data_IF_309769414819
#
_entry.id   IF_309769414819
#
_cell.length_a   1.000
_cell.length_b   1.000
_cell.length_c   1.000
_cell.angle_alpha   90.00
_cell.angle_beta   90.00
_cell.angle_gamma   90.00
#
_symmetry.space_group_name_H-M   'P 1'
#
loop_
_entity.id
_entity.type
_entity.pdbx_description
1 polymer ?
#
# COMPACT_ATOMS: atom_id res chain seq x y z
N UNK A 1 -18.76 56.06 -41.04
CA UNK A 1 -17.53 55.82 -40.07
C UNK A 1 -18.61 54.71 -39.02
N UNK A 2 -18.39 53.27 -39.22
CA UNK A 2 -18.53 52.33 -39.13
C UNK A 2 -17.82 51.06 -39.45
N UNK A 3 -17.15 51.18 -38.03
CA UNK A 3 -15.84 49.98 -38.45
C UNK A 3 -15.62 49.30 -37.06
N UNK A 4 -16.17 49.21 -36.06
CA UNK A 4 -15.44 49.32 -34.41
C UNK A 4 -15.63 47.82 -34.37
N UNK A 5 -16.96 47.57 -34.24
CA UNK A 5 -17.57 46.47 -33.56
C UNK A 5 -17.41 45.02 -33.26
N UNK A 6 -16.97 44.50 -34.53
CA UNK A 6 -16.35 43.09 -35.16
C UNK A 6 -15.61 42.61 -34.65
N UNK A 7 -14.81 43.36 -34.07
CA UNK A 7 -13.36 42.97 -33.55
C UNK A 7 -13.44 42.84 -31.74
N UNK A 8 -14.27 43.32 -30.98
CA UNK A 8 -14.34 43.18 -30.20
C UNK A 8 -15.31 41.69 -29.47
N UNK A 9 -16.30 41.99 -30.31
CA UNK A 9 -16.90 40.43 -30.26
C UNK A 9 -16.10 39.47 -30.49
N UNK A 10 -15.56 39.06 -31.80
CA UNK A 10 -14.23 38.21 -31.53
C UNK A 10 -13.08 37.91 -30.77
N UNK A 11 -12.46 39.12 -30.42
CA UNK A 11 -11.60 38.98 -29.12
C UNK A 11 -12.53 38.37 -27.75
N UNK A 12 -13.81 38.64 -27.50
CA UNK A 12 -14.26 38.02 -26.54
C UNK A 12 -14.92 36.58 -26.88
N UNK A 13 -15.08 36.09 -27.49
CA UNK A 13 -15.43 34.44 -27.73
C UNK A 13 -13.72 33.66 -28.04
N UNK A 14 -13.17 34.30 -28.44
CA UNK A 14 -11.36 33.76 -28.31
C UNK A 14 -11.26 33.84 -26.56
N UNK A 15 -11.42 34.74 -26.08
CA UNK A 15 -11.21 34.70 -24.42
C UNK A 15 -12.28 34.10 -23.39
N UNK A 16 -13.24 33.53 -23.89
CA UNK A 16 -14.55 32.17 -23.58
C UNK A 16 -13.61 31.15 -23.75
N UNK A 17 -13.26 31.38 -25.14
CA UNK A 17 -12.41 29.43 -25.25
C UNK A 17 -11.75 28.68 -24.25
N UNK A 18 -10.40 29.78 -24.06
CA UNK A 18 -9.76 30.15 -23.29
C UNK A 18 -9.83 29.91 -21.83
N UNK A 19 -10.81 30.12 -21.07
CA UNK A 19 -11.55 29.77 -20.05
C UNK A 19 -11.59 28.53 -19.77
N UNK A 20 -10.54 27.60 -19.27
CA UNK A 20 -10.59 26.24 -18.92
C UNK A 20 -11.42 26.09 -18.21
N UNK A 21 -12.72 25.45 -17.66
CA UNK A 21 -13.15 25.12 -16.70
C UNK A 21 -12.63 24.12 -15.67
N UNK A 22 -11.22 24.19 -15.01
CA UNK A 22 -10.80 23.87 -14.43
C UNK A 22 -11.59 22.96 -13.38
N UNK A 23 -12.40 22.22 -13.24
CA UNK A 23 -12.91 21.25 -12.30
C UNK A 23 -12.76 21.68 -10.77
N UNK A 24 -13.72 22.09 -10.11
CA UNK A 24 -13.56 22.30 -8.51
C UNK A 24 -12.81 21.26 -7.76
N UNK A 25 -12.43 19.84 -8.17
CA UNK A 25 -11.23 19.16 -7.79
C UNK A 25 -10.02 19.63 -8.28
N UNK A 26 -9.71 19.73 -9.45
CA UNK A 26 -8.39 20.17 -10.35
C UNK A 26 -7.81 21.40 -9.19
N UNK A 27 -8.89 22.66 -8.46
CA UNK A 27 -8.68 23.65 -7.80
C UNK A 27 -8.17 23.29 -6.51
N UNK A 28 -9.04 22.36 -6.05
CA UNK A 28 -8.89 22.03 -4.72
C UNK A 28 -7.81 21.03 -4.68
N UNK A 29 -7.03 20.28 -5.55
CA UNK A 29 -5.65 19.82 -5.60
C UNK A 29 -4.56 20.69 -5.85
N UNK A 30 -4.92 21.89 -6.63
CA UNK A 30 -3.88 23.04 -6.53
C UNK A 30 -3.72 23.61 -5.09
N UNK A 31 -4.60 23.96 -5.00
CA UNK A 31 -4.94 24.53 -3.35
C UNK A 31 -3.84 23.89 -2.19
N UNK A 32 -4.11 22.24 -2.07
CA UNK A 32 -3.32 21.42 -1.31
C UNK A 32 -1.44 21.41 -1.84
N UNK A 33 -1.46 21.91 -2.70
CA UNK A 33 0.00 21.68 -3.31
C UNK A 33 0.75 23.15 -2.63
N UNK A 34 -0.30 24.33 -2.53
CA UNK A 34 0.33 25.82 -1.63
C UNK A 34 0.76 25.47 -0.16
N UNK A 35 -0.27 24.44 0.67
CA UNK A 35 -0.27 24.44 1.71
C UNK A 35 0.92 23.91 2.13
N UNK A 36 1.46 22.64 1.50
CA UNK A 36 2.44 22.03 1.96
C UNK A 36 4.23 22.56 1.72
N UNK A 37 4.96 22.76 2.62
CA UNK A 37 5.96 22.78 2.74
C UNK A 37 7.06 22.15 2.34
N UNK A 38 8.17 22.48 1.31
CA UNK A 38 8.91 21.46 0.83
C UNK A 38 10.00 20.85 1.73
N UNK A 39 9.53 20.08 2.17
CA UNK A 39 10.21 19.19 2.94
C UNK A 39 9.89 17.52 2.96
N UNK A 40 10.93 16.50 2.53
CA UNK A 40 10.69 15.10 2.59
C UNK A 40 9.33 14.50 2.14
N UNK A 41 8.42 14.39 1.54
CA UNK A 41 7.51 14.22 1.22
C UNK A 41 6.91 12.88 1.75
N UNK A 42 5.90 13.36 2.99
CA UNK A 42 5.42 12.40 4.08
C UNK A 42 4.02 11.73 3.58
N UNK A 43 3.90 10.78 3.01
CA UNK A 43 2.68 9.93 2.10
C UNK A 43 2.40 9.48 3.90
N UNK A 44 2.42 8.85 4.90
CA UNK A 44 2.13 7.90 6.26
C UNK A 44 2.44 8.39 7.23
N UNK A 45 3.37 10.09 7.55
CA UNK A 45 4.02 10.32 8.34
C UNK A 45 5.30 9.55 9.05
N UNK A 46 5.56 7.99 8.44
CA UNK A 46 5.80 7.42 9.40
C UNK A 46 7.62 7.21 8.20
N UNK A 47 8.99 8.20 8.75
CA UNK A 47 9.99 7.98 7.70
C UNK A 47 10.22 6.75 6.52
N UNK A 48 10.51 5.64 7.64
CA UNK A 48 10.74 4.68 7.20
C UNK A 48 9.95 3.36 6.51
N UNK A 49 8.87 4.18 6.34
CA UNK A 49 7.51 3.35 5.30
C UNK A 49 7.53 4.40 4.09
N UNK A 50 7.83 5.60 4.34
CA UNK A 50 7.20 6.75 3.41
C UNK A 50 8.54 6.44 2.05
N UNK A 51 10.20 6.06 2.69
CA UNK A 51 11.35 5.55 1.86
C UNK A 51 10.51 4.68 0.94
N UNK A 52 10.17 3.62 1.93
CA UNK A 52 9.20 2.19 1.18
C UNK A 52 9.29 2.27 -0.03
N UNK A 53 7.38 3.53 -0.13
CA UNK A 53 6.54 3.87 -0.90
C UNK A 53 7.34 4.90 -1.83
N UNK A 54 8.45 5.83 -1.89
CA UNK A 54 9.25 6.43 -2.92
C UNK A 54 9.94 5.91 -3.76
N UNK A 55 10.72 4.58 -3.86
CA UNK A 55 11.39 3.52 -3.86
C UNK A 55 10.73 3.47 -5.54
N UNK A 56 10.96 3.36 -6.70
CA UNK A 56 10.80 3.02 -8.15
C UNK A 56 11.10 1.43 -7.94
N UNK A 57 9.75 1.03 -8.65
CA UNK A 57 9.84 -0.69 -9.01
C UNK A 57 10.61 -0.55 -10.01
N UNK A 58 11.48 -2.26 -9.37
CA UNK A 58 12.30 -2.36 -10.31
C UNK A 58 12.40 -2.70 -11.81
N UNK A 59 12.57 -1.97 -12.80
CA UNK A 59 12.49 -1.91 -14.46
C UNK A 59 12.38 -3.59 -14.59
N UNK A 60 11.39 -3.82 -14.71
CA UNK A 60 11.77 -5.27 -15.09
C UNK A 60 12.50 -5.59 -16.37
N UNK A 61 13.42 -6.39 -17.10
CA UNK A 61 14.57 -6.25 -18.10
C UNK A 61 13.25 -6.61 -19.03
N UNK A 62 13.69 -5.71 -20.29
CA UNK A 62 12.25 -6.17 -21.49
C UNK A 62 12.25 -7.73 -21.54
N UNK A 63 11.49 -8.41 -21.73
CA UNK A 63 11.37 -9.84 -21.86
C UNK A 63 11.83 -10.32 -23.15
N UNK A 64 13.01 -11.29 -23.14
CA UNK A 64 13.89 -11.65 -23.62
C UNK A 64 13.10 -12.44 -25.26
N UNK A 65 13.43 -11.54 -25.70
CA UNK A 65 12.78 -12.19 -26.99
C UNK A 65 13.59 -13.50 -27.10
N UNK A 66 12.83 -14.95 -26.74
CA UNK A 66 13.56 -15.99 -27.40
C UNK A 66 13.46 -16.19 -29.02
N UNK A 67 14.76 -15.79 -29.69
CA UNK A 67 15.01 -16.00 -30.81
C UNK A 67 14.49 -17.33 -30.91
N UNK A 68 13.59 -17.91 -31.96
CA UNK A 68 13.30 -19.13 -32.57
C UNK A 68 14.74 -19.84 -32.70
N UNK A 69 16.17 -19.43 -33.00
CA UNK A 69 16.85 -20.21 -33.38
C UNK A 69 17.94 -20.72 -31.91
N UNK A 70 17.09 -20.70 -31.02
CA UNK A 70 17.91 -21.23 -29.48
C UNK A 70 16.73 -22.98 -28.90
N UNK A 71 15.79 -23.53 -30.39
CA UNK A 71 15.25 -24.72 -30.40
C UNK A 71 15.52 -25.86 -31.32
N UNK A 72 16.38 -24.96 -32.21
CA UNK A 72 17.05 -25.73 -33.38
C UNK A 72 18.07 -26.56 -32.67
N UNK A 73 18.80 -26.73 -31.49
CA UNK A 73 20.41 -27.17 -31.04
C UNK A 73 20.13 -28.84 -30.29
N UNK A 74 19.00 -29.33 -30.64
CA UNK A 74 18.36 -30.62 -29.49
C UNK A 74 17.89 -31.11 -30.29
N UNK A 75 17.56 -31.54 -31.57
CA UNK A 75 17.42 -32.66 -32.78
C UNK A 75 18.43 -32.80 -33.68
N UNK A 76 19.37 -33.11 -33.26
CA UNK A 76 20.71 -33.95 -34.78
C UNK A 76 21.61 -34.70 -34.03
N UNK A 77 21.11 -35.95 -33.26
CA UNK A 77 22.25 -36.85 -32.77
C UNK A 77 21.42 -37.71 -33.90
N UNK A 78 21.40 -38.18 -34.97
CA UNK A 78 21.29 -38.96 -35.47
C UNK A 78 21.44 -39.16 -36.99
N UNK A 79 22.14 -39.97 -38.21
CA UNK A 79 22.35 -39.90 -39.48
C UNK A 79 23.70 -39.24 -39.97
N UNK A 80 24.45 -40.11 -40.13
CA UNK A 80 25.50 -39.78 -41.10
C UNK A 80 24.91 -41.29 -42.52
N UNK A 81 25.10 -39.93 -43.47
CA UNK A 81 25.56 -40.10 -44.18
C UNK A 81 26.19 -39.07 -45.73
N UNK A 82 27.14 -39.24 -46.32
CA UNK A 82 27.37 -38.57 -48.03
C UNK A 82 26.08 -37.96 -48.87
N UNK A 83 26.94 -36.68 -48.96
CA UNK A 83 27.45 -36.28 -50.44
C UNK A 83 27.88 -35.15 -50.69
N UNK A 84 28.50 -34.64 -51.76
CA UNK A 84 29.33 -32.80 -52.03
C UNK A 84 28.87 -32.51 -53.09
N UNK A 85 28.26 -31.65 -53.18
CA UNK A 85 28.78 -30.29 -54.21
C UNK A 85 27.63 -29.33 -54.05
N UNK A 86 28.24 -27.59 -53.90
CA UNK A 86 27.80 -26.37 -54.45
C UNK A 86 26.46 -26.19 -55.11
N UNK A 87 26.25 -24.45 -55.15
CA UNK A 87 26.95 -23.52 -54.66
C UNK A 87 26.17 -22.60 -54.02
N UNK A 88 26.91 -21.25 -53.29
CA UNK A 88 26.40 -20.28 -52.97
C UNK A 88 25.04 -19.52 -53.41
N UNK A 89 24.08 -18.94 -53.08
CA UNK A 89 23.42 -17.75 -53.17
C UNK A 89 23.54 -16.49 -52.12
N UNK A 90 24.12 -15.86 -52.61
CA UNK A 90 24.16 -14.30 -52.01
C UNK A 90 23.21 -13.71 -52.10
N UNK A 91 22.10 -13.64 -50.80
CA UNK A 91 20.90 -12.51 -51.19
C UNK A 91 21.21 -11.08 -50.64
N UNK A 92 21.37 -9.54 -50.92
CA UNK A 92 21.73 -8.61 -50.37
C UNK A 92 20.41 -8.36 -49.63
N UNK A 93 20.41 -7.34 -48.75
CA UNK A 93 19.43 -6.87 -48.02
C UNK A 93 19.71 -5.60 -48.42
N UNK A 94 18.52 -4.49 -48.41
CA UNK A 94 18.51 -2.89 -48.89
C UNK A 94 18.61 -2.61 -47.64
N UNK A 95 19.96 -1.17 -47.65
CA UNK A 95 19.68 -0.71 -46.57
C UNK A 95 18.10 0.61 -46.02
N UNK A 96 17.69 0.23 -45.55
CA UNK A 96 17.01 1.57 -44.97
C UNK A 96 17.42 2.41 -44.35
N UNK A 97 17.24 4.00 -44.59
CA UNK A 97 17.41 4.72 -44.39
C UNK A 97 16.74 5.67 -42.93
N UNK A 98 17.64 5.96 -41.80
CA UNK A 98 16.74 6.45 -40.95
C UNK A 98 15.70 7.87 -40.64
N UNK A 99 14.74 7.80 -40.29
CA UNK A 99 13.46 8.37 -40.41
C UNK A 99 14.27 9.29 -38.94
N UNK A 100 13.70 10.81 -39.12
CA UNK A 100 14.29 11.64 -38.62
C UNK A 100 13.64 11.75 -36.86
N UNK A 101 14.59 12.65 -35.87
CA UNK A 101 15.01 12.65 -34.20
C UNK A 101 13.32 13.42 -34.38
N UNK A 102 12.43 13.25 -34.08
CA UNK A 102 11.59 13.74 -33.46
C UNK A 102 11.95 14.59 -31.83
N UNK A 103 11.82 15.53 -31.48
CA UNK A 103 12.56 16.07 -30.58
C UNK A 103 12.08 15.67 -29.23
N UNK A 104 12.50 15.96 -28.10
CA UNK A 104 11.87 14.88 -27.17
C UNK A 104 11.46 16.68 -26.26
N UNK A 105 10.52 16.93 -26.83
CA UNK A 105 9.87 17.63 -25.55
C UNK A 105 10.42 17.10 -24.09
N UNK A 106 10.83 18.19 -23.36
CA UNK A 106 11.40 17.64 -22.06
C UNK A 106 9.52 17.44 -21.32
N UNK A 107 8.97 16.58 -21.19
CA UNK A 107 8.28 16.42 -20.42
C UNK A 107 8.61 17.07 -18.45
N UNK A 108 8.07 18.07 -18.09
CA UNK A 108 8.19 18.70 -16.93
C UNK A 108 7.02 17.40 -15.92
N UNK A 109 7.71 16.63 -14.95
CA UNK A 109 6.46 16.14 -14.15
C UNK A 109 6.44 16.69 -13.96
N UNK A 110 4.64 17.01 -13.81
CA UNK A 110 3.75 17.32 -12.83
C UNK A 110 3.42 16.18 -11.74
N UNK A 111 4.06 17.09 -10.69
CA UNK A 111 3.78 16.39 -9.28
C UNK A 111 2.41 16.37 -8.81
N UNK A 112 1.63 15.76 -9.10
CA UNK A 112 0.81 15.74 -8.60
C UNK A 112 0.86 13.71 -7.86
N UNK A 113 0.28 14.36 -6.55
CA UNK A 113 0.53 13.41 -5.43
C UNK A 113 -0.92 12.72 -5.22
N UNK A 114 -0.54 11.55 -6.32
CA UNK A 114 -2.08 10.43 -6.24
C UNK A 114 -1.26 9.70 -4.85
N UNK A 115 -2.83 9.15 -4.98
CA UNK A 115 -3.03 8.59 -3.94
C UNK A 115 -2.11 7.25 -3.94
N UNK A 116 -1.74 6.37 -2.78
CA UNK A 116 -0.62 5.27 -3.02
C UNK A 116 -1.47 4.53 -2.24
N UNK A 117 -1.36 2.73 -2.60
CA UNK A 117 -1.98 1.92 -2.62
C UNK A 117 -0.70 1.21 -1.89
N UNK A 118 -0.97 0.74 -0.45
CA UNK A 118 -0.31 -0.11 0.45
C UNK A 118 -1.00 -1.49 0.44
N UNK A 119 -0.22 -2.19 0.77
CA UNK A 119 -0.73 -3.99 0.88
C UNK A 119 -0.04 -4.91 1.55
N UNK A 120 -0.49 -4.82 2.85
CA UNK A 120 0.62 -5.45 4.04
C UNK A 120 -0.06 -6.93 4.27
N UNK A 121 0.87 -7.91 3.75
CA UNK A 121 1.05 -9.32 3.51
C UNK A 121 1.42 -9.81 4.62
N UNK A 122 0.61 -11.14 5.45
CA UNK A 122 1.99 -11.64 6.72
C UNK A 122 2.06 -12.96 6.35
N UNK A 123 3.25 -14.07 6.29
CA UNK A 123 3.38 -15.11 6.28
C UNK A 123 1.50 -15.54 6.25
N UNK A 124 1.46 -17.48 6.05
CA UNK A 124 0.43 -17.94 6.63
C UNK A 124 0.98 -18.23 8.13
N UNK A 125 0.45 -18.74 9.51
CA UNK A 125 0.85 -18.85 10.37
C UNK A 125 1.42 -20.07 10.21
N UNK A 126 3.04 -20.33 11.00
CA UNK A 126 3.76 -21.42 10.88
C UNK A 126 3.63 -22.36 11.85
N UNK A 127 3.32 -22.33 13.25
CA UNK A 127 3.27 -22.94 14.41
C UNK A 127 2.50 -22.73 15.28
N UNK A 128 2.56 -21.36 15.86
CA UNK A 128 2.11 -20.30 16.43
C UNK A 128 0.42 -19.55 15.76
N UNK A 129 -0.53 -19.00 16.02
CA UNK A 129 -1.56 -17.84 15.70
C UNK A 129 -1.13 -16.96 16.30
N UNK A 130 0.12 -16.41 16.43
CA UNK A 130 0.26 -14.98 16.92
C UNK A 130 0.37 -13.73 16.00
N UNK A 131 -0.35 -13.10 16.31
CA UNK A 131 -0.66 -12.18 15.32
C UNK A 131 0.20 -11.54 14.61
N UNK A 132 0.60 -11.67 13.02
CA UNK A 132 1.96 -10.87 12.51
C UNK A 132 2.14 -9.47 12.71
N UNK A 133 1.59 -8.96 13.85
CA UNK A 133 1.41 -7.50 13.56
C UNK A 133 1.25 -6.06 12.72
N UNK A 134 -0.13 -6.63 11.87
CA UNK A 134 -0.80 -5.76 10.83
C UNK A 134 -1.60 -4.91 11.46
N UNK A 135 -2.53 -5.19 12.30
CA UNK A 135 -3.16 -4.62 12.93
C UNK A 135 -2.52 -3.49 13.87
N UNK A 136 -1.09 -3.67 14.55
CA UNK A 136 -0.44 -2.82 15.30
C UNK A 136 0.03 -2.02 14.46
N UNK A 137 0.29 -2.17 13.05
CA UNK A 137 1.02 -0.93 12.16
C UNK A 137 -0.27 -0.04 11.62
N UNK A 138 -1.69 -0.97 11.86
CA UNK A 138 -2.79 0.32 11.31
C UNK A 138 -2.60 1.06 12.46
N UNK A 139 -2.68 0.72 14.15
CA UNK A 139 -2.89 1.53 14.76
C UNK A 139 -2.02 2.68 15.21
N UNK A 140 -0.73 2.65 14.79
CA UNK A 140 0.44 3.29 14.24
C UNK A 140 0.10 4.39 13.46
N UNK A 141 -0.68 3.84 12.21
CA UNK A 141 -0.80 4.79 10.60
C UNK A 141 -1.88 5.38 11.29
N UNK A 142 -3.61 4.97 11.39
CA UNK A 142 -4.46 5.76 12.05
C UNK A 142 -4.30 7.22 13.04
N UNK A 143 -3.26 6.26 14.10
CA UNK A 143 -2.50 7.42 14.95
C UNK A 143 -2.01 9.20 14.87
N UNK A 144 -1.08 8.55 13.43
CA UNK A 144 -0.43 9.64 12.28
C UNK A 144 -1.44 10.16 11.75
N UNK A 145 -2.32 9.70 11.39
CA UNK A 145 -3.52 10.18 10.49
C UNK A 145 -4.16 10.96 10.85
N UNK A 146 -4.86 10.94 12.28
CA UNK A 146 -6.24 11.36 13.48
C UNK A 146 -5.62 12.57 13.65
N UNK A 147 -4.37 12.36 14.31
CA UNK A 147 -3.96 13.06 15.67
C UNK A 147 -3.82 14.76 14.66
N UNK A 148 -3.86 15.65 15.61
CA UNK A 148 -3.64 17.03 14.98
C UNK A 148 -1.67 17.12 14.83
N UNK A 149 -1.46 18.37 14.45
CA UNK A 149 0.24 18.36 13.81
C UNK A 149 0.64 18.61 15.47
N UNK A 150 0.12 19.57 15.89
CA UNK A 150 0.46 19.90 17.40
C UNK A 150 -0.57 19.97 18.61
N UNK A 151 0.25 20.21 19.92
CA UNK A 151 -0.23 19.90 21.22
C UNK A 151 -0.36 21.14 21.64
N UNK A 152 -0.85 22.29 22.03
CA UNK A 152 -0.51 23.70 22.25
C UNK A 152 0.39 24.23 21.21
N UNK A 153 2.05 24.01 21.90
CA UNK A 153 3.20 24.49 21.29
C UNK A 153 3.95 23.43 20.46
N UNK A 154 3.45 21.96 21.28
CA UNK A 154 4.50 20.98 20.72
C UNK A 154 4.07 20.10 19.48
N UNK A 155 4.81 20.19 19.07
CA UNK A 155 4.39 19.32 17.23
C UNK A 155 4.46 17.66 18.19
N UNK A 156 3.48 17.19 17.50
CA UNK A 156 2.96 15.96 17.74
C UNK A 156 2.58 15.23 16.37
N UNK A 157 3.30 15.44 15.18
CA UNK A 157 3.57 15.07 13.95
C UNK A 157 2.52 14.38 13.37
N UNK A 158 0.99 14.98 13.94
CA UNK A 158 0.01 14.11 13.03
C UNK A 158 -0.47 14.85 11.95
N UNK A 159 -1.42 14.76 11.19
CA UNK A 159 -2.03 14.92 9.57
C UNK A 159 -3.82 15.35 10.05
N UNK A 160 -4.58 15.64 10.75
CA UNK A 160 -5.17 16.18 11.38
C UNK A 160 -6.52 15.81 9.90
N UNK A 161 -6.14 14.60 10.18
CA UNK A 161 -7.15 13.66 8.58
C UNK A 161 -7.87 12.93 9.66
N UNK A 162 -9.46 12.26 8.87
CA UNK A 162 -9.61 11.06 8.85
C UNK A 162 -9.57 9.81 8.40
N UNK A 163 -9.67 8.32 8.98
CA UNK A 163 -9.35 7.61 8.22
C UNK A 163 -10.71 6.21 8.15
N UNK A 164 -11.08 5.85 7.57
CA UNK A 164 -12.28 5.26 7.13
C UNK A 164 -11.68 3.65 7.00
N UNK A 165 -11.87 2.67 8.12
CA UNK A 165 -11.37 0.81 8.37
C UNK A 165 -12.97 0.03 8.19
N UNK A 166 -12.69 -0.32 7.62
CA UNK A 166 -13.64 -1.72 6.83
C UNK A 166 -13.33 -2.90 7.88
N UNK A 167 -13.95 -3.31 8.85
CA UNK A 167 -13.42 -4.18 9.94
C UNK A 167 -14.48 -5.31 9.68
N UNK A 168 -14.03 -6.39 8.85
CA UNK A 168 -15.26 -7.67 9.27
C UNK A 168 -15.51 -8.46 10.27
N UNK A 169 -13.91 -8.57 10.78
CA UNK A 169 -13.44 -9.31 11.79
C UNK A 169 -13.52 -8.67 13.31
N UNK A 170 -13.86 -7.26 13.55
CA UNK A 170 -14.11 -6.59 14.83
C UNK A 170 -12.79 -7.03 15.20
N UNK A 171 -11.39 -6.93 14.58
CA UNK A 171 -10.27 -6.92 15.40
C UNK A 171 -9.80 -5.35 15.96
N UNK A 172 -10.63 -4.62 15.01
CA UNK A 172 -10.09 -3.10 15.52
C UNK A 172 -10.81 -2.43 16.88
N UNK A 173 -9.63 -2.62 17.94
CA UNK A 173 -10.91 -1.60 19.08
C UNK A 173 -9.90 -0.32 19.58
N UNK A 174 -11.01 -0.04 19.25
CA UNK A 174 -11.16 1.71 19.90
C UNK A 174 -10.20 2.55 21.47
N UNK A 175 -10.29 1.52 22.40
CA UNK A 175 -9.72 1.36 23.53
C UNK A 175 -8.21 1.07 23.33
N UNK A 176 -7.72 0.32 22.30
CA UNK A 176 -5.99 -0.14 22.08
C UNK A 176 -5.58 0.97 21.08
N UNK A 177 -6.31 1.67 20.39
CA UNK A 177 -5.98 2.68 19.55
C UNK A 177 -6.44 4.06 20.50
N UNK A 178 -6.70 4.33 21.33
CA UNK A 178 -6.18 5.11 22.03
C UNK A 178 -5.51 4.99 23.15
N UNK A 179 -4.82 3.94 23.47
CA UNK A 179 -3.38 3.68 24.20
C UNK A 179 -2.42 4.29 23.29
N UNK A 180 -2.44 3.91 21.97
CA UNK A 180 -1.57 4.13 21.24
C UNK A 180 -1.11 5.30 21.03
N UNK A 181 -2.27 6.47 21.11
CA UNK A 181 -2.28 7.23 20.76
C UNK A 181 -1.55 8.44 21.61
N UNK A 182 -1.85 7.50 23.62
CA UNK A 182 -1.92 8.57 24.78
C UNK A 182 -0.05 8.03 24.52
N UNK A 183 0.51 6.84 24.52
CA UNK A 183 1.88 6.83 24.16
C UNK A 183 2.59 7.28 23.52
N UNK A 184 1.89 7.51 22.14
CA UNK A 184 2.72 8.08 21.04
C UNK A 184 2.55 9.93 21.88
N UNK A 185 1.63 10.68 21.93
CA UNK A 185 2.04 11.70 22.99
C UNK A 185 2.65 12.19 23.77
N UNK A 186 2.45 11.07 24.76
CA UNK A 186 3.66 10.93 25.75
C UNK A 186 5.17 10.86 25.43
N UNK A 187 5.51 10.34 24.70
CA UNK A 187 6.54 10.49 24.06
C UNK A 187 7.36 11.94 23.60
N UNK A 188 6.49 12.31 23.16
CA UNK A 188 6.72 14.05 22.35
C UNK A 188 6.22 14.94 23.42
N UNK A 189 5.61 14.35 24.76
CA UNK A 189 6.09 15.50 25.95
C UNK A 189 7.22 15.33 26.63
N UNK A 190 7.45 14.05 26.70
CA UNK A 190 9.23 14.13 26.95
C UNK A 190 9.77 14.26 26.33
N UNK A 191 9.49 14.25 25.19
CA UNK A 191 11.00 15.38 24.43
C UNK A 191 10.55 16.67 24.49
N UNK A 192 9.89 17.32 24.90
CA UNK A 192 9.66 18.51 25.18
C UNK A 192 9.42 19.69 26.14
N UNK A 193 10.08 18.33 27.63
CA UNK A 193 10.07 18.59 28.78
C UNK A 193 8.80 19.08 29.40
N UNK A 194 7.66 18.34 29.12
CA UNK A 194 6.54 18.72 29.67
C UNK A 194 6.03 17.43 30.56
N UNK A 195 5.55 17.64 31.65
CA UNK A 195 5.44 16.60 32.78
C UNK A 195 3.97 16.32 32.39
N UNK A 196 3.34 14.87 32.44
CA UNK A 196 2.46 14.58 31.84
C UNK A 196 1.31 14.46 33.69
N UNK A 197 1.84 14.68 34.51
CA UNK A 197 1.40 14.51 35.67
C UNK A 197 0.83 15.65 36.26
N UNK A 198 1.12 16.50 35.52
CA UNK A 198 0.48 18.05 35.60
C UNK A 198 -1.26 17.69 34.82
N UNK A 199 -1.75 17.95 35.68
CA UNK A 199 -3.35 18.08 35.20
C UNK A 199 -4.06 18.67 34.54
N UNK A 200 -3.20 20.02 33.73
CA UNK A 200 -3.30 20.49 32.95
C UNK A 200 -3.06 19.93 31.55
N UNK A 201 -1.79 19.90 31.83
CA UNK A 201 -1.94 18.94 30.65
C UNK A 201 -2.16 17.85 30.53
N UNK A 202 -2.41 17.09 31.25
CA UNK A 202 -3.42 15.60 31.40
C UNK A 202 -4.84 15.99 30.94
N UNK A 203 -5.83 16.78 31.09
CA UNK A 203 -6.99 17.25 30.45
C UNK A 203 -6.44 17.24 29.23
N UNK A 204 -5.72 18.16 29.04
CA UNK A 204 -5.48 18.30 27.27
C UNK A 204 -5.10 17.39 26.28
N UNK A 205 -4.20 16.31 26.71
CA UNK A 205 -4.10 15.39 26.33
C UNK A 205 -4.99 14.65 26.12
N UNK A 206 -5.83 14.45 27.30
CA UNK A 206 -7.27 13.51 26.83
C UNK A 206 -8.66 13.90 25.69
N UNK A 207 -8.48 15.02 25.64
CA UNK A 207 -9.31 16.37 25.35
C UNK A 207 -9.00 16.14 23.64
N UNK A 208 -7.67 16.27 23.43
CA UNK A 208 -7.08 15.59 21.90
C UNK A 208 -7.64 14.55 21.54
N UNK A 209 -7.16 13.17 22.13
CA UNK A 209 -7.80 12.01 22.23
C UNK A 209 -8.91 11.99 21.76
N UNK A 210 -9.98 12.28 22.78
CA UNK A 210 -11.16 12.10 22.30
C UNK A 210 -12.00 13.14 21.16
N UNK A 211 -11.11 14.09 20.74
CA UNK A 211 -11.46 14.68 19.66
C UNK A 211 -11.09 14.18 18.44
N UNK A 212 -9.31 13.64 18.70
CA UNK A 212 -9.18 12.94 17.32
C UNK A 212 -10.08 11.45 16.89
N UNK A 213 -10.45 10.83 18.03
CA UNK A 213 -11.11 9.85 18.12
C UNK A 213 -12.13 9.48 16.96
N UNK A 214 -13.04 10.88 17.09
CA UNK A 214 -13.99 11.34 15.96
C UNK A 214 -14.18 11.30 15.20
N UNK A 215 -13.15 11.31 14.28
CA UNK A 215 -12.28 10.99 12.88
C UNK A 215 -11.85 9.51 12.58
N UNK A 216 -12.39 8.66 13.41
CA UNK A 216 -11.93 7.20 12.43
C UNK A 216 -13.48 6.45 12.29
N UNK A 217 -13.70 6.29 11.28
CA UNK A 217 -14.96 5.51 10.51
C UNK A 217 -14.56 4.46 10.71
N UNK A 218 -15.34 3.66 11.18
CA UNK A 218 -15.36 1.63 11.13
C UNK A 218 -16.84 1.19 10.95
N UNK A 219 -16.59 0.66 9.30
CA UNK A 219 -17.90 -0.45 9.08
C UNK A 219 -17.32 -1.52 9.26
N UNK A 220 -18.57 -2.42 9.44
CA UNK A 220 -18.43 -4.08 9.22
C UNK A 220 -19.02 -4.52 9.07
N UNK A 221 -18.82 -5.04 7.41
CA UNK A 221 -19.51 -5.75 6.53
C UNK A 221 -19.52 -7.36 6.82
N UNK A 222 -20.43 -7.49 7.17
CA UNK A 222 -20.51 -9.23 7.07
C UNK A 222 -20.05 -10.09 5.90
N UNK A 223 -20.63 -9.67 4.95
CA UNK A 223 -20.18 -10.32 3.45
C UNK A 223 -19.90 -9.85 2.65
N UNK A 224 -19.25 -10.09 1.51
CA UNK A 224 -18.82 -9.70 -0.01
C UNK A 224 -19.64 -8.43 -0.57
N UNK A 225 -21.25 -8.94 -0.57
CA UNK A 225 -22.11 -7.99 -0.88
C UNK A 225 -22.11 -6.45 -0.11
N UNK A 226 -22.27 -6.82 0.99
CA UNK A 226 -22.41 -5.84 2.10
C UNK A 226 -20.73 -4.88 2.18
N UNK A 227 -19.92 -5.58 1.71
CA UNK A 227 -19.10 -4.51 1.73
C UNK A 227 -18.36 -3.83 0.81
N UNK A 228 -19.54 -4.29 -0.83
CA UNK A 228 -19.30 -3.67 -1.81
C UNK A 228 -20.65 -2.41 -1.93
N UNK A 229 -21.33 -2.69 -1.02
CA UNK A 229 -22.75 -1.66 -1.12
C UNK A 229 -21.92 -0.58 -0.10
N UNK A 230 -21.41 -1.16 1.15
CA UNK A 230 -20.51 0.34 2.07
C UNK A 230 -19.47 0.87 1.18
N UNK A 231 -18.80 0.05 0.21
CA UNK A 231 -18.12 1.09 -0.16
C UNK A 231 -18.77 1.96 -1.82
N UNK A 232 -19.76 1.77 -1.81
CA UNK A 232 -20.84 2.41 -2.56
C UNK A 232 -21.34 3.80 -2.23
N UNK A 233 -22.05 3.41 -1.07
CA UNK A 233 -22.62 4.17 0.18
C UNK A 233 -21.28 5.28 0.52
N UNK A 234 -20.09 4.76 1.14
CA UNK A 234 -18.59 6.02 1.69
C UNK A 234 -18.84 6.78 1.27
N UNK A 235 -18.91 7.44 0.49
CA UNK A 235 -19.45 9.02 -0.63
C UNK A 235 -20.52 10.05 0.09
N UNK A 236 -21.37 9.58 -0.05
CA UNK A 236 -23.04 9.87 0.92
C UNK A 236 -22.61 10.27 2.30
N UNK A 237 -22.09 9.12 2.84
CA UNK A 237 -21.86 9.22 4.43
C UNK A 237 -20.66 10.03 4.71
N UNK A 238 -19.35 10.22 3.60
CA UNK A 238 -18.66 11.08 3.98
C UNK A 238 -19.16 12.58 3.92
N UNK A 239 -19.91 12.93 3.23
CA UNK A 239 -20.36 14.47 2.78
C UNK A 239 -22.05 14.51 3.48
N UNK A 240 -22.29 13.68 4.27
CA UNK A 240 -23.36 14.05 5.00
C UNK A 240 -22.93 14.76 6.91
N UNK A 241 -22.44 15.96 6.75
CA UNK A 241 -22.26 16.69 7.87
C UNK A 241 -22.87 16.32 8.87
N UNK A 242 -24.47 16.30 9.64
CA UNK A 242 -24.69 16.13 10.01
C UNK A 242 -24.64 14.64 11.29
N UNK A 243 -24.24 13.53 10.00
CA UNK A 243 -23.56 11.90 10.76
C UNK A 243 -22.07 12.23 11.59
N UNK A 244 -21.73 13.06 11.08
CA UNK A 244 -20.19 12.81 11.60
C UNK A 244 -19.52 14.11 11.68
N UNK A 245 -18.19 14.50 12.41
CA UNK A 245 -17.93 15.26 12.62
C UNK A 245 -16.76 15.46 11.76
N UNK A 246 -16.72 14.57 10.63
CA UNK A 246 -15.03 14.60 9.76
C UNK A 246 -15.05 15.15 8.23
N UNK A 247 -16.04 16.10 8.28
CA UNK A 247 -17.13 16.58 6.82
C UNK A 247 -15.79 17.46 6.42
N UNK A 248 -15.02 18.60 7.53
CA UNK A 248 -14.18 19.35 7.18
C UNK A 248 -12.82 18.89 6.66
N UNK A 249 -12.64 17.09 7.13
CA UNK A 249 -11.55 16.85 7.09
C UNK A 249 -11.18 16.25 5.68
N UNK A 250 -9.40 16.16 5.19
CA UNK A 250 -9.40 15.34 4.14
C UNK A 250 -9.28 13.76 4.77
N UNK A 251 -9.68 12.70 3.63
CA UNK A 251 -9.65 11.23 4.39
C UNK A 251 -8.16 10.99 4.07
N UNK A 252 -7.81 10.76 4.42
CA UNK A 252 -5.99 10.15 4.69
C UNK A 252 -6.12 8.94 4.26
N UNK A 253 -6.80 7.50 4.71
CA UNK A 253 -6.90 6.06 4.35
C UNK A 253 -7.83 5.96 4.27
N UNK A 254 -8.56 4.58 3.47
CA UNK A 254 -9.36 3.86 3.37
C UNK A 254 -8.62 2.47 3.88
N UNK A 255 -9.07 1.73 4.78
CA UNK A 255 -8.22 0.86 5.33
C UNK A 255 -9.28 -0.82 5.43
N UNK A 256 -9.00 -1.55 4.52
CA UNK A 256 -9.70 -2.77 4.37
C UNK A 256 -8.83 -3.80 5.53
N UNK A 257 -9.78 -4.08 6.06
CA UNK A 257 -8.56 -5.10 7.19
C UNK A 257 -9.16 -6.61 7.37
N UNK A 258 -7.89 -7.51 6.82
CA UNK A 258 -8.66 -8.42 6.28
C UNK A 258 -8.87 -9.17 5.44
N UNK A 259 -8.69 -8.90 4.48
CA UNK A 259 -9.83 -8.81 2.83
C UNK A 259 -9.83 -10.53 2.56
N UNK A 260 -8.50 -11.03 3.07
CA UNK A 260 -9.05 -12.31 2.64
C UNK A 260 -10.14 -13.33 3.26
N UNK A 261 -11.18 -13.19 4.37
CA UNK A 261 -12.25 -13.28 4.90
C UNK A 261 -13.01 -13.55 4.11
N UNK A 262 -13.56 -12.49 2.78
CA UNK A 262 -14.51 -13.21 2.07
C UNK A 262 -13.94 -13.99 0.30
N UNK A 263 -13.00 -14.70 0.87
CA UNK A 263 -12.40 -15.70 -0.31
C UNK A 263 -13.73 -17.00 -0.51
N UNK A 264 -13.73 -17.53 0.57
CA UNK A 264 -14.23 -18.73 1.10
C UNK A 264 -15.72 -18.84 0.71
N UNK A 265 -16.59 -17.55 0.96
CA UNK A 265 -17.81 -17.07 0.36
C UNK A 265 -17.91 -16.64 -0.67
N UNK A 266 -17.40 -15.74 -1.63
CA UNK A 266 -16.46 -15.43 -3.33
C UNK A 266 -17.28 -16.86 -3.67
N UNK A 267 -15.99 -18.18 -3.16
CA UNK A 267 -15.66 -19.30 -3.66
C UNK A 267 -16.85 -20.55 -3.57
N UNK A 268 -17.82 -20.20 -2.77
CA UNK A 268 -19.07 -21.20 -2.55
C UNK A 268 -20.23 -20.28 -3.38
N UNK A 269 -19.86 -18.71 -3.82
CA UNK A 269 -21.13 -18.18 -4.53
C UNK A 269 -20.95 -19.03 -6.25
N UNK A 270 -19.77 -19.17 -6.29
CA UNK A 270 -19.36 -19.35 -8.23
C UNK A 270 -18.99 -21.35 -7.87
N UNK A 271 -19.47 -21.94 -6.73
CA UNK A 271 -19.90 -23.46 -7.05
C UNK A 271 -21.61 -23.68 -7.04
N UNK A 272 -22.37 -22.58 -6.83
CA UNK A 272 -23.83 -22.46 -7.29
C UNK A 272 -24.66 -22.47 -8.71
N UNK A 273 -23.36 -22.07 -9.34
CA UNK A 273 -23.75 -21.63 -11.04
C UNK A 273 -23.17 -22.28 -12.28
N UNK A 274 -22.81 -23.56 -11.77
CA UNK A 274 -22.20 -24.29 -12.78
C UNK A 274 -22.95 -25.11 -13.26
N UNK A 275 -24.15 -25.24 -14.31
CA UNK A 275 -24.62 -26.51 -14.21
C UNK A 275 -23.55 -27.43 -15.20
N UNK A 276 -23.44 -28.18 -15.46
CA UNK A 276 -22.29 -29.43 -15.88
C UNK A 276 -22.31 -29.83 -17.15
N UNK A 277 -23.01 -28.62 -18.13
CA UNK A 277 -22.81 -29.12 -19.69
C UNK A 277 -22.34 -28.67 -20.59
N UNK A 278 -20.89 -27.33 -20.43
CA UNK A 278 -20.25 -26.93 -21.23
C UNK A 278 -18.63 -26.97 -20.83
N UNK A 279 -18.19 -27.33 -21.53
CA UNK A 279 -16.35 -27.60 -20.88
C UNK A 279 -15.83 -26.57 -21.56
N UNK A 280 -15.90 -24.81 -21.15
CA UNK A 280 -15.20 -23.99 -21.33
C UNK A 280 -13.68 -24.00 -20.15
N UNK A 281 -13.19 -23.65 -20.53
CA UNK A 281 -12.01 -23.35 -19.04
C UNK A 281 -12.73 -22.77 -17.58
N UNK A 282 -12.94 -23.17 -17.17
CA UNK A 282 -13.70 -22.61 -15.47
C UNK A 282 -12.51 -20.88 -15.41
N UNK A 283 -13.17 -20.12 -15.45
CA UNK A 283 -12.41 -18.89 -15.34
C UNK A 283 -12.17 -18.66 -13.75
N UNK A 284 -10.85 -18.28 -12.84
CA UNK A 284 -10.71 -18.46 -11.36
C UNK A 284 -11.92 -17.71 -11.06
N UNK A 285 -12.64 -18.27 -10.01
CA UNK A 285 -13.70 -17.56 -9.15
C UNK A 285 -13.52 -16.30 -8.85
N UNK A 286 -12.20 -16.02 -8.51
CA UNK A 286 -11.66 -14.34 -7.30
C UNK A 286 -11.78 -13.34 -8.66
N UNK A 287 -11.72 -13.97 -9.91
CA UNK A 287 -11.15 -12.52 -11.30
C UNK A 287 -12.34 -11.60 -11.20
N UNK A 288 -14.02 -12.24 -11.25
CA UNK A 288 -14.53 -10.59 -11.20
C UNK A 288 -14.25 -10.18 -10.27
N UNK A 289 -14.87 -10.77 -8.66
CA UNK A 289 -14.57 -9.97 -7.66
C UNK A 289 -13.51 -8.95 -7.26
N UNK A 290 -11.93 -9.52 -7.73
CA UNK A 290 -10.86 -8.83 -7.62
C UNK A 290 -11.28 -7.87 -8.41
N UNK A 291 -11.56 -7.57 -9.90
CA UNK A 291 -11.44 -6.49 -10.58
C UNK A 291 -12.51 -5.42 -10.05
N UNK A 292 -13.78 -5.91 -9.92
CA UNK A 292 -15.16 -5.05 -9.31
C UNK A 292 -14.82 -4.59 -7.86
N UNK A 293 -13.52 -4.87 -7.26
CA UNK A 293 -13.42 -4.32 -6.01
C UNK A 293 -12.42 -3.26 -6.25
N UNK A 294 -11.34 -3.42 -7.03
CA UNK A 294 -10.26 -2.75 -7.61
C UNK A 294 -11.17 -1.63 -7.93
N UNK A 295 -11.76 -1.78 -8.74
CA UNK A 295 -12.70 -0.68 -9.37
C UNK A 295 -13.17 0.32 -8.47
N UNK A 296 -13.77 -0.21 -7.66
CA UNK A 296 -14.55 0.27 -6.85
C UNK A 296 -13.29 1.41 -5.50
N UNK A 297 -12.57 0.89 -5.25
CA UNK A 297 -11.53 1.47 -4.12
C UNK A 297 -10.85 2.31 -5.18
N UNK A 298 -10.34 1.92 -6.47
CA UNK A 298 -10.14 2.83 -7.50
C UNK A 298 -10.63 3.95 -7.71
N UNK A 299 -12.10 4.66 -7.62
CA UNK A 299 -13.29 5.18 -7.99
C UNK A 299 -12.85 6.09 -6.43
N UNK A 300 -13.00 5.50 -5.22
CA UNK A 300 -13.05 6.22 -4.14
C UNK A 300 -11.64 6.91 -3.76
N UNK A 301 -10.89 5.96 -4.26
CA UNK A 301 -9.44 7.13 -4.21
C UNK A 301 -8.71 8.12 -5.12
N UNK A 302 -9.44 7.94 -5.66
CA UNK A 302 -9.58 9.27 -6.75
C UNK A 302 -10.55 10.22 -6.34
N UNK A 303 -11.41 9.67 -6.15
CA UNK A 303 -12.68 10.80 -5.97
C UNK A 303 -11.82 11.31 -4.72
N UNK A 304 -11.72 10.90 -3.51
CA UNK A 304 -11.48 11.10 -2.46
C UNK A 304 -10.23 11.50 -1.99
N UNK A 305 -9.79 11.45 -2.84
CA UNK A 305 -7.94 11.86 -3.15
C UNK A 305 -7.07 10.83 -1.69
N UNK A 306 -7.43 9.85 -1.61
CA UNK A 306 -7.17 8.99 -0.10
C UNK A 306 -6.26 7.86 -0.50
N UNK A 307 -5.17 7.72 0.86
CA UNK A 307 -4.23 6.31 0.14
C UNK A 307 -5.45 4.97 0.73
N UNK A 308 -4.84 4.01 0.19
CA UNK A 308 -5.69 2.80 0.11
C UNK A 308 -4.85 1.60 1.02
N UNK A 309 -5.04 1.10 2.42
CA UNK A 309 -4.23 0.28 2.46
C UNK A 309 -5.41 -1.07 2.54
N UNK A 310 -4.53 -2.54 2.26
CA UNK A 310 -5.19 -3.32 2.30
C UNK A 310 -4.27 -4.09 3.34
N UNK A 311 -5.12 -5.12 3.90
CA UNK A 311 -4.33 -6.43 4.48
C UNK A 311 -4.83 -7.78 4.35
N UNK A 312 -3.86 -8.69 4.22
CA UNK A 312 -4.22 -9.78 3.85
C UNK A 312 -3.27 -10.92 4.41
N UNK A 313 -3.47 -12.15 4.75
CA UNK A 313 -2.26 -13.37 4.94
C UNK A 313 -2.34 -13.88 3.59
N UNK A 314 -1.01 -14.48 3.63
CA UNK A 314 -0.55 -14.92 2.27
C UNK A 314 -1.34 -16.70 2.06
N UNK A 315 -1.45 -16.82 1.20
CA UNK A 315 -1.78 -18.04 0.88
C UNK A 315 -0.38 -19.51 0.98
N UNK A 316 1.32 -18.74 0.68
CA UNK A 316 2.43 -19.02 0.62
C UNK A 316 3.36 -18.32 1.43
N UNK A 317 4.37 -19.15 2.10
CA UNK A 317 4.78 -18.93 2.84
C UNK A 317 6.15 -17.80 2.29
N UNK A 318 6.28 -18.42 1.11
CA UNK A 318 7.54 -17.48 0.12
C UNK A 318 6.63 -16.58 -0.98
N UNK A 319 5.78 -16.73 -1.14
CA UNK A 319 5.26 -15.89 -2.23
C UNK A 319 4.86 -14.82 -2.35
N UNK A 320 3.85 -14.53 -0.91
CA UNK A 320 3.61 -13.47 -0.43
C UNK A 320 2.40 -13.07 -1.38
N UNK A 321 1.66 -13.42 -1.99
CA UNK A 321 0.61 -13.45 -2.28
C UNK A 321 -0.61 -13.21 -1.42
N UNK A 322 -2.01 -12.27 -2.07
CA UNK A 322 -2.99 -12.17 -1.32
C UNK A 322 -3.71 -13.54 -1.69
N UNK A 323 -4.41 -13.78 -1.16
CA UNK A 323 -6.05 -15.20 -1.75
C UNK A 323 -6.92 -14.50 -2.89
N UNK A 324 -6.95 -13.19 -2.37
CA UNK A 324 -7.82 -12.36 -3.10
C UNK A 324 -6.73 -11.42 -4.09
N UNK A 325 -6.70 -11.54 -4.98
CA UNK A 325 -5.41 -11.06 -6.21
C UNK A 325 -6.21 -9.56 -6.12
N UNK A 326 -5.30 -9.07 -6.32
CA UNK A 326 -5.69 -6.67 -6.97
C UNK A 326 -5.39 -6.73 -8.14
N UNK A 327 -6.60 -6.61 -9.10
CA UNK A 327 -6.27 -6.00 -10.44
C UNK A 327 -6.44 -4.55 -10.63
N UNK A 328 -4.82 -4.21 -10.21
CA UNK A 328 -5.16 -2.40 -10.36
C UNK A 328 -4.89 -1.55 -11.87
N UNK A 329 -5.69 -1.20 -12.33
CA UNK A 329 -5.37 -0.34 -13.44
C UNK A 329 -3.86 0.07 -13.36
N UNK A 330 -3.20 -0.06 -15.30
CA UNK A 330 -1.84 0.37 -15.36
C UNK A 330 -1.60 1.91 -14.52
N UNK A 331 -2.74 2.76 -14.72
CA UNK A 331 -1.91 4.08 -13.73
C UNK A 331 -1.87 3.92 -12.36
N UNK A 332 -2.40 3.05 -11.51
CA UNK A 332 -2.32 2.78 -10.33
C UNK A 332 -1.00 1.80 -10.31
N UNK A 333 -0.76 0.68 -10.62
CA UNK A 333 -0.06 -0.68 -10.85
C UNK A 333 1.61 0.04 -10.35
N UNK A 334 2.09 1.15 -10.58
CA UNK A 334 3.30 1.84 -10.19
C UNK A 334 3.06 2.04 -8.75
N UNK A 335 1.98 2.51 -8.57
CA UNK A 335 2.01 3.30 -6.84
C UNK A 335 1.85 1.97 -5.77
N UNK A 336 0.87 0.31 -6.46
CA UNK A 336 0.95 -0.08 -5.15
C UNK A 336 2.23 -0.90 -5.27
N UNK A 337 2.33 -0.73 -3.12
CA UNK A 337 3.61 -1.32 -2.73
C UNK A 337 3.14 -2.48 -1.72
N UNK A 338 3.71 -3.49 -1.99
CA UNK A 338 3.53 -4.84 -1.53
C UNK A 338 4.16 -4.64 -0.03
N UNK A 339 4.68 -4.58 1.12
CA UNK A 339 5.05 -5.18 2.38
C UNK A 339 4.75 -6.25 3.16
N UNK A 340 5.45 -7.42 3.46
CA UNK A 340 5.72 -8.07 4.07
C UNK A 340 5.76 -7.89 5.55
N UNK A 341 4.69 -8.41 6.39
CA UNK A 341 4.83 -7.89 8.11
C UNK A 341 4.62 -9.31 8.65
N UNK A 342 5.80 -9.75 9.74
CA UNK A 342 5.67 -10.90 10.01
C UNK A 342 6.26 -10.44 11.45
N UNK A 343 5.68 -11.40 12.43
CA UNK A 343 6.85 -11.28 13.88
C UNK A 343 8.24 -11.94 13.86
N UNK A 344 8.87 -11.07 14.58
CA UNK A 344 9.96 -11.87 14.22
C UNK A 344 10.22 -13.09 15.32
N UNK A 345 10.47 -14.40 14.73
CA UNK A 345 10.66 -15.47 15.11
C UNK A 345 11.68 -15.54 16.51
N UNK A 346 11.55 -16.28 17.47
CA UNK A 346 12.27 -17.11 18.22
C UNK A 346 12.80 -18.68 17.38
N UNK A 347 14.43 -18.53 17.46
CA UNK A 347 14.69 -19.37 16.55
C UNK A 347 14.87 -20.84 17.40
N UNK A 348 14.78 -21.62 17.49
CA UNK A 348 14.35 -22.96 17.82
C UNK A 348 15.70 -23.20 18.43
N UNK A 349 15.61 -24.17 19.28
CA UNK A 349 16.95 -24.92 19.98
C UNK A 349 17.36 -25.24 18.88
N UNK A 350 18.86 -25.70 18.71
CA UNK A 350 19.22 -27.03 17.79
C UNK A 350 19.08 -27.95 18.17
N UNK A 351 18.73 -28.56 16.98
CA UNK A 351 18.65 -30.56 17.52
C UNK A 351 19.60 -31.05 18.18
N UNK A 352 19.61 -31.54 19.57
CA UNK A 352 20.92 -32.06 20.48
C UNK A 352 21.49 -31.02 21.10
N UNK A 353 20.94 -29.67 21.48
CA UNK A 353 20.77 -28.91 22.26
C UNK A 353 20.97 -29.87 23.93
N UNK A 354 21.79 -29.58 24.74
CA UNK A 354 21.33 -30.24 25.95
C UNK A 354 20.50 -29.01 27.09
N UNK A 355 20.30 -29.05 27.89
CA UNK A 355 19.24 -28.85 28.92
C UNK A 355 19.93 -27.43 29.52
N UNK A 356 21.01 -27.75 29.71
CA UNK A 356 21.68 -27.01 30.57
C UNK A 356 22.34 -25.85 29.82
N UNK A 357 22.46 -25.77 28.72
CA UNK A 357 22.43 -25.54 27.38
C UNK A 357 21.00 -24.50 26.97
N UNK A 358 19.79 -24.95 26.75
CA UNK A 358 18.61 -24.57 26.56
C UNK A 358 18.38 -23.54 27.68
N UNK A 359 19.08 -23.80 28.88
CA UNK A 359 18.51 -22.91 30.09
C UNK A 359 19.66 -21.82 29.94
N UNK A 360 20.24 -21.99 29.74
CA UNK A 360 21.43 -20.81 29.53
C UNK A 360 20.95 -19.66 28.40
N UNK A 361 20.45 -20.42 27.19
CA UNK A 361 19.77 -19.47 26.26
C UNK A 361 17.91 -18.76 26.62
N UNK A 362 17.36 -19.14 27.85
CA UNK A 362 16.18 -19.41 27.73
C UNK A 362 16.25 -17.52 28.17
N UNK A 363 16.94 -17.24 29.17
CA UNK A 363 16.57 -15.45 29.07
C UNK A 363 17.07 -14.84 27.57
N UNK A 364 17.99 -15.02 26.70
CA UNK A 364 18.17 -14.58 25.58
C UNK A 364 16.71 -14.57 24.53
N UNK A 365 16.38 -15.53 24.87
CA UNK A 365 15.10 -15.93 23.99
C UNK A 365 13.93 -15.41 24.05
N UNK A 366 13.62 -15.12 25.57
CA UNK A 366 12.63 -15.09 26.22
C UNK A 366 12.65 -13.09 26.01
N UNK A 367 13.71 -12.46 25.95
CA UNK A 367 13.64 -10.71 26.29
C UNK A 367 13.46 -10.69 24.45
N UNK A 368 13.63 -11.82 23.64
CA UNK A 368 13.12 -11.64 22.51
C UNK A 368 11.68 -11.55 21.92
N UNK A 369 10.42 -12.49 22.68
CA UNK A 369 9.68 -12.71 23.04
C UNK A 369 8.92 -11.49 23.55
N UNK A 370 9.68 -10.86 24.50
CA UNK A 370 8.83 -10.18 25.43
C UNK A 370 9.19 -8.79 24.45
N UNK A 371 10.05 -8.32 23.71
CA UNK A 371 10.39 -7.11 23.30
C UNK A 371 9.56 -7.25 22.08
N UNK A 372 8.57 -7.81 21.52
CA UNK A 372 6.90 -7.55 21.01
C UNK A 372 7.76 -7.29 19.07
N UNK A 373 8.79 -7.62 18.78
CA UNK A 373 9.39 -7.26 17.23
C UNK A 373 8.74 -7.97 16.17
N UNK A 374 8.42 -6.62 15.25
CA UNK A 374 8.07 -7.17 13.92
C UNK A 374 8.76 -6.45 12.64
N UNK A 375 8.97 -7.17 12.31
CA UNK A 375 9.69 -7.04 10.67
C UNK A 375 8.59 -6.49 9.44
N UNK A 376 9.29 -5.56 8.52
CA UNK A 376 8.04 -4.80 7.49
C UNK A 376 9.71 -4.64 6.71
N UNK A 377 9.30 -5.75 5.50
CA UNK A 377 9.82 -4.86 4.19
C UNK A 377 9.09 -5.10 2.53
N UNK A 378 9.50 -4.46 1.43
CA UNK A 378 8.86 -4.74 0.48
C UNK A 378 8.98 -5.78 -0.16
N UNK A 379 8.00 -6.45 -0.62
CA UNK A 379 7.72 -7.65 -1.65
C UNK A 379 8.10 -7.42 -3.19
N UNK A 380 9.66 -8.29 -3.22
CA UNK A 380 10.26 -8.30 -4.55
C UNK A 380 9.45 -8.77 -5.70
N UNK A 381 9.05 -8.03 -6.64
CA UNK A 381 8.59 -9.23 -8.08
C UNK A 381 9.13 -9.92 -8.53
N UNK A 382 9.31 -11.60 -8.69
CA UNK A 382 9.71 -12.63 -8.57
C UNK A 382 10.76 -13.52 -7.73
N UNK A 383 11.07 -12.44 -6.28
CA UNK A 383 11.28 -13.55 -5.00
C UNK A 383 10.75 -14.27 -5.36
N UNK A 384 11.15 -15.65 -5.31
CA UNK A 384 10.60 -17.20 -5.27
C UNK A 384 11.06 -17.55 -3.97
N UNK A 385 10.24 -18.46 -3.41
CA UNK A 385 9.99 -19.38 -1.95
C UNK A 385 11.00 -19.14 -1.15
N UNK A 386 12.28 -19.04 -1.56
CA UNK A 386 13.67 -19.74 -1.28
C UNK A 386 14.34 -18.10 -0.89
N UNK A 387 13.89 -16.81 -1.05
CA UNK A 387 14.76 -16.03 -1.32
C UNK A 387 14.45 -14.77 0.32
N UNK A 388 13.66 -15.32 0.72
CA UNK A 388 13.45 -14.46 2.02
C UNK A 388 14.09 -14.29 3.43
N UNK A 389 14.83 -15.47 3.49
CA UNK A 389 15.27 -16.32 4.56
C UNK A 389 17.47 -15.68 4.92
N UNK A 390 17.56 -14.89 4.42
CA UNK A 390 19.38 -14.79 4.66
C UNK A 390 19.57 -13.74 4.09
N UNK A 391 19.39 -13.03 3.21
CA UNK A 391 19.55 -11.73 3.13
C UNK A 391 19.92 -10.71 3.68
N UNK A 392 19.86 -10.39 5.15
CA UNK A 392 19.91 -9.25 5.97
C UNK A 392 19.69 -8.25 5.05
N UNK A 393 18.90 -7.65 5.70
CA UNK A 393 18.26 -6.28 4.56
C UNK A 393 19.63 -5.31 4.02
N UNK A 394 19.41 -5.40 2.51
CA UNK A 394 19.89 -4.24 2.21
C UNK A 394 19.19 -2.61 2.85
N UNK A 395 20.47 -1.75 3.68
CA UNK A 395 19.79 -0.47 3.92
C UNK A 395 18.69 -0.18 2.83
N UNK A 396 17.31 -0.03 3.00
CA UNK A 396 15.99 0.71 3.09
C UNK A 396 15.24 -0.16 2.20
N UNK A 397 15.24 -1.85 2.32
CA UNK A 397 14.41 -2.71 1.83
C UNK A 397 12.92 -3.00 3.21
N UNK A 398 13.72 -2.84 4.09
CA UNK A 398 12.44 -2.97 4.84
C UNK A 398 13.10 -2.09 6.49
N UNK A 399 12.34 -2.18 7.65
CA UNK A 399 12.33 -1.56 8.87
C UNK A 399 11.58 -2.69 10.00
N UNK A 400 11.85 -2.09 11.35
CA UNK A 400 11.35 -3.39 12.65
C UNK A 400 10.55 -2.31 13.11
N UNK A 401 9.53 -2.93 13.78
CA UNK A 401 8.61 -1.83 14.68
C UNK A 401 8.21 -3.17 16.10
N UNK A 402 8.40 -1.84 17.25
CA UNK A 402 7.76 -3.12 18.59
C UNK A 402 6.38 -2.67 18.85
N UNK A 403 5.99 -3.43 19.72
CA UNK A 403 4.40 -3.43 19.53
C UNK A 403 4.60 -3.70 21.45
N UNK A 404 4.30 -2.90 22.29
CA UNK A 404 4.23 -3.00 23.63
C UNK A 404 3.07 -2.03 24.45
N UNK A 405 3.00 -0.89 25.24
CA UNK A 405 2.33 -0.28 25.20
C UNK A 405 1.73 0.71 24.50
N UNK A 406 2.64 1.57 23.32
CA UNK A 406 2.79 1.96 22.35
C UNK A 406 3.15 1.42 20.74
N UNK A 407 3.40 1.64 19.84
CA UNK A 407 4.36 1.08 18.60
C UNK A 407 5.35 2.08 18.57
N UNK A 408 6.39 1.56 18.31
CA UNK A 408 7.39 1.97 18.28
C UNK A 408 8.20 1.68 17.29
N UNK A 409 9.07 2.62 15.92
CA UNK A 409 9.74 2.02 14.97
C UNK A 409 11.09 2.10 15.27
N UNK A 410 11.83 1.37 15.27
CA UNK A 410 13.81 1.26 15.51
C UNK A 410 14.30 1.49 15.17
N UNK A 411 14.95 2.81 15.34
CA UNK A 411 15.79 3.33 13.83
C UNK A 411 17.24 2.66 13.96
N UNK A 412 18.21 1.88 13.45
CA UNK A 412 19.70 1.79 13.75
C UNK A 412 20.10 3.42 14.08
N UNK A 413 20.46 3.30 15.12
CA UNK A 413 21.13 4.12 15.48
C UNK A 413 22.45 3.74 14.85
N UNK A 414 23.39 4.48 13.70
CA UNK A 414 24.25 4.39 12.79
C UNK A 414 25.54 4.19 14.17
N UNK A 415 26.06 2.76 13.49
CA UNK A 415 26.88 2.55 14.61
C UNK A 415 28.64 3.55 13.72
#
# INVERSE_FOLDING_TARGET
MDGGGASAKKLGERLLGDVAVEGLASILASLRKLALPDGARKVFGIPELDVLLLQPAPVQPPPRQITAAAQNQRQHENDDLWTPNAPSHQQHQPVQPPAPTIARQAQHPSTHQHPHILELISPPPTHHPSPAGKTSLLYHLTTHAILPSHLGTILISGLNSAVVILDPLSHFHIPRLAQIMLCHISRHLRTADRDISDEGVRIEVLECVKRSLQHVHIFRPTCWEGLLATLSSLPSYLFDGPRHRSMNRPIHALILEDMHIFTPHIRSLSTSTTSPHTATPNPNPLTTPSIHLTTHLTHLSTHLSTNIILTSHSTSPGAFRPPLPTAWPPALQARVTRLTVRRVEVVKFAPGMCVEEAEGERRKRWDIVERGRFEVWRVRPGAGPGGGGKEKGKEGEGFVFRVGGGVEIEREEGL
#
